data_IF_979063454354
#
_entry.id   IF_979063454354
#
_cell.length_a   1.000
_cell.length_b   1.000
_cell.length_c   1.000
_cell.angle_alpha   90.00
_cell.angle_beta   90.00
_cell.angle_gamma   90.00
#
_symmetry.space_group_name_H-M   'P 1'
#
loop_
_entity.id
_entity.type
_entity.pdbx_description
1 polymer ?
#
# COMPACT_ATOMS: atom_id res chain seq x y z
N UNK A 1 -45.97 -2.92 -45.05
CA UNK A 1 -45.15 -2.08 -43.67
C UNK A 1 -43.95 -1.84 -44.80
N UNK A 2 -43.72 -0.26 -44.79
CA UNK A 2 -42.85 0.31 -45.63
C UNK A 2 -41.93 1.09 -44.26
N UNK A 3 -40.48 0.17 -44.94
CA UNK A 3 -39.56 1.02 -43.60
C UNK A 3 -39.19 2.52 -44.67
N UNK A 4 -39.25 3.04 -43.92
CA UNK A 4 -39.36 4.83 -44.57
C UNK A 4 -37.35 4.40 -43.99
N UNK A 5 -37.18 4.83 -45.38
CA UNK A 5 -35.56 5.18 -45.66
C UNK A 5 -34.58 6.58 -45.51
N UNK A 6 -34.20 6.17 -44.76
CA UNK A 6 -33.72 7.64 -43.99
C UNK A 6 -32.53 8.50 -45.10
N UNK A 7 -32.66 9.73 -45.55
CA UNK A 7 -32.19 10.08 -46.49
C UNK A 7 -30.71 10.02 -46.36
N UNK A 8 -29.77 9.92 -47.80
CA UNK A 8 -28.11 10.00 -47.00
C UNK A 8 -27.68 10.87 -46.24
N UNK A 9 -27.90 12.06 -46.80
CA UNK A 9 -27.37 13.34 -45.48
C UNK A 9 -27.19 12.83 -44.34
N UNK A 10 -28.63 12.40 -43.96
CA UNK A 10 -28.69 12.01 -42.25
C UNK A 10 -27.96 10.90 -42.01
N UNK A 11 -27.71 10.00 -42.85
CA UNK A 11 -26.94 8.61 -42.39
C UNK A 11 -25.31 8.90 -42.21
N UNK A 12 -24.91 9.90 -42.90
CA UNK A 12 -23.54 10.36 -42.52
C UNK A 12 -23.56 11.11 -40.96
N UNK A 13 -24.13 11.90 -41.21
CA UNK A 13 -24.43 12.63 -39.71
C UNK A 13 -24.52 11.53 -38.58
N UNK A 14 -25.40 10.69 -38.34
CA UNK A 14 -26.06 9.95 -37.75
C UNK A 14 -24.63 8.84 -37.42
N UNK A 15 -24.01 8.20 -38.21
CA UNK A 15 -22.87 7.71 -37.70
C UNK A 15 -21.29 8.36 -37.77
N UNK A 16 -21.53 9.50 -38.03
CA UNK A 16 -20.41 10.56 -37.64
C UNK A 16 -20.57 10.65 -35.96
N UNK A 17 -21.67 10.90 -35.79
CA UNK A 17 -21.98 11.28 -34.11
C UNK A 17 -22.06 10.01 -33.50
N UNK A 18 -22.17 8.51 -34.28
CA UNK A 18 -22.13 7.30 -33.44
C UNK A 18 -20.90 7.03 -33.18
N UNK A 19 -19.60 7.31 -34.46
CA UNK A 19 -18.43 7.14 -34.15
C UNK A 19 -17.40 7.94 -32.93
N UNK A 20 -18.29 9.37 -32.71
CA UNK A 20 -17.48 10.03 -32.14
C UNK A 20 -18.14 9.65 -30.40
N UNK A 21 -19.12 9.50 -30.23
CA UNK A 21 -19.78 8.93 -28.93
C UNK A 21 -18.91 7.22 -28.89
N UNK A 22 -18.43 6.63 -29.77
CA UNK A 22 -17.93 5.21 -29.60
C UNK A 22 -16.27 5.46 -29.13
N UNK A 23 -15.72 6.49 -29.56
CA UNK A 23 -14.41 7.28 -29.48
C UNK A 23 -14.33 7.64 -28.07
N UNK A 24 -14.90 8.27 -27.95
CA UNK A 24 -14.82 8.96 -26.11
C UNK A 24 -15.52 7.95 -25.53
N UNK A 25 -16.51 6.55 -25.53
CA UNK A 25 -16.23 5.85 -24.84
C UNK A 25 -14.98 5.16 -24.11
N UNK A 26 -14.46 4.73 -25.54
CA UNK A 26 -13.39 3.89 -25.34
C UNK A 26 -12.29 5.31 -25.11
N UNK A 27 -12.14 6.47 -25.08
CA UNK A 27 -11.27 7.07 -24.06
C UNK A 27 -11.22 7.64 -22.85
N UNK A 28 -12.56 6.86 -22.26
CA UNK A 28 -13.19 7.21 -20.54
C UNK A 28 -12.55 5.24 -20.36
N UNK A 29 -11.70 4.55 -21.05
CA UNK A 29 -11.73 2.75 -20.06
C UNK A 29 -10.07 3.11 -19.78
N UNK A 30 -9.48 3.90 -20.04
CA UNK A 30 -7.82 4.30 -19.51
C UNK A 30 -7.55 4.54 -18.59
N UNK A 31 -8.56 5.07 -17.69
CA UNK A 31 -8.58 5.18 -16.24
C UNK A 31 -8.86 4.18 -15.34
N UNK A 32 -8.02 3.15 -15.44
CA UNK A 32 -8.02 2.07 -14.63
C UNK A 32 -6.90 2.58 -13.29
N UNK A 33 -7.11 2.46 -12.46
CA UNK A 33 -5.38 2.92 -11.36
C UNK A 33 -5.41 1.43 -11.14
N UNK A 34 -4.08 1.07 -11.63
CA UNK A 34 -3.16 -0.31 -11.29
C UNK A 34 -3.36 -0.63 -10.23
N UNK A 35 -3.75 -1.28 -9.40
CA UNK A 35 -3.95 -2.10 -7.92
C UNK A 35 -2.36 -2.00 -7.72
N UNK A 36 -2.15 -2.44 -6.65
CA UNK A 36 -0.66 -2.48 -6.30
C UNK A 36 -1.18 -4.10 -5.58
N UNK A 37 -0.40 -4.99 -6.53
CA UNK A 37 0.15 -6.66 -6.09
C UNK A 37 1.39 -6.65 -5.31
N UNK A 38 1.32 -7.98 -4.07
CA UNK A 38 2.85 -8.07 -3.43
C UNK A 38 3.62 -8.26 -4.73
N UNK A 39 5.07 -8.45 -4.18
CA UNK A 39 6.24 -8.30 -4.85
C UNK A 39 6.11 -9.97 -5.62
N UNK A 40 6.50 -9.88 -6.73
CA UNK A 40 6.98 -11.53 -7.03
C UNK A 40 7.68 -12.18 -6.24
N UNK A 41 7.47 -13.68 -5.29
CA UNK A 41 8.35 -14.62 -4.62
C UNK A 41 9.64 -14.40 -5.03
N UNK A 42 10.39 -14.00 -3.83
CA UNK A 42 11.82 -13.69 -3.72
C UNK A 42 12.61 -15.53 -4.20
N UNK A 43 13.18 -15.33 -4.64
CA UNK A 43 13.70 -16.69 -5.61
C UNK A 43 14.27 -17.58 -4.28
N UNK A 44 15.18 -16.79 -3.26
CA UNK A 44 15.10 -17.68 -2.26
C UNK A 44 14.35 -18.26 -1.45
N UNK A 45 12.82 -17.51 -1.84
CA UNK A 45 11.96 -18.29 -1.02
C UNK A 45 11.21 -19.99 -1.43
N UNK A 46 11.60 -19.96 -2.81
CA UNK A 46 11.06 -20.68 -4.14
C UNK A 46 11.73 -21.83 -3.81
N UNK A 47 13.51 -21.69 -3.43
CA UNK A 47 14.33 -22.85 -3.55
C UNK A 47 15.21 -23.35 -2.16
N UNK A 48 14.60 -22.54 -1.01
CA UNK A 48 14.80 -23.35 0.17
C UNK A 48 13.88 -23.56 0.93
N UNK A 49 14.19 -24.23 2.19
CA UNK A 49 12.84 -24.10 3.17
C UNK A 49 12.61 -22.53 3.91
N UNK A 50 11.13 -22.62 4.07
CA UNK A 50 10.52 -21.43 3.86
C UNK A 50 10.56 -21.15 5.38
N UNK A 51 11.49 -21.19 6.34
CA UNK A 51 11.99 -20.98 7.84
C UNK A 51 11.15 -19.78 8.32
N UNK A 52 11.68 -18.41 7.67
CA UNK A 52 11.71 -17.53 7.73
C UNK A 52 10.09 -16.78 7.28
N UNK A 53 9.13 -17.83 7.88
CA UNK A 53 7.51 -17.49 7.87
C UNK A 53 7.19 -18.41 8.91
N UNK A 54 7.96 -19.16 9.83
CA UNK A 54 7.88 -20.07 11.13
C UNK A 54 8.65 -20.07 12.20
N UNK A 55 9.83 -18.61 12.11
CA UNK A 55 9.35 -18.03 13.11
C UNK A 55 8.85 -16.57 13.25
N UNK A 56 8.20 -16.52 14.19
CA UNK A 56 6.88 -15.41 14.49
C UNK A 56 6.24 -15.87 15.34
N UNK A 57 5.88 -14.33 16.35
CA UNK A 57 4.57 -15.05 17.58
C UNK A 57 3.26 -15.45 16.46
N UNK A 58 2.16 -16.10 17.23
CA UNK A 58 1.00 -16.16 16.88
C UNK A 58 0.16 -14.98 16.25
N UNK A 59 0.94 -13.89 16.78
CA UNK A 59 -0.07 -11.82 16.38
C UNK A 59 0.59 -12.00 15.30
N UNK A 60 1.58 -12.32 15.05
CA UNK A 60 2.32 -12.13 13.31
C UNK A 60 1.93 -12.83 12.56
N UNK A 61 0.89 -13.97 12.67
CA UNK A 61 0.09 -14.61 11.59
C UNK A 61 -1.28 -13.98 11.06
N UNK A 62 -0.54 -12.86 10.60
CA UNK A 62 -1.95 -11.66 10.21
C UNK A 62 -2.12 -11.26 8.57
N UNK A 63 -3.13 -11.31 7.96
CA UNK A 63 -2.92 -10.97 6.46
C UNK A 63 -2.91 -9.46 6.70
N UNK A 64 -3.13 -8.75 7.89
CA UNK A 64 -2.53 -7.43 8.27
C UNK A 64 -0.83 -6.86 8.72
N UNK A 65 -0.68 -6.20 7.74
CA UNK A 65 0.79 -5.47 7.79
C UNK A 65 0.85 -4.46 8.68
N UNK A 66 1.09 -4.47 9.72
CA UNK A 66 1.56 -2.97 10.35
C UNK A 66 2.94 -2.33 9.78
N UNK A 67 3.16 -1.07 9.49
CA UNK A 67 4.62 -0.27 8.57
C UNK A 67 4.51 0.71 9.77
N UNK A 68 5.63 1.23 10.21
CA UNK A 68 6.37 2.38 11.02
C UNK A 68 5.77 3.45 9.73
N UNK A 69 5.49 4.54 10.03
CA UNK A 69 5.65 5.65 8.89
C UNK A 69 6.24 7.41 9.63
N UNK A 70 6.70 7.42 8.84
CA UNK A 70 7.54 9.54 8.70
C UNK A 70 7.14 9.76 7.20
N UNK A 71 6.23 10.96 7.70
CA UNK A 71 5.81 11.86 6.33
C UNK A 71 6.00 13.26 6.70
N UNK A 72 6.52 13.94 5.65
CA UNK A 72 6.00 15.52 5.80
C UNK A 72 4.89 15.64 4.52
N UNK A 73 3.83 14.71 4.40
CA UNK A 73 2.95 15.25 3.53
C UNK A 73 2.01 15.74 4.02
N UNK A 74 0.90 17.27 3.69
CA UNK A 74 0.02 17.50 3.84
C UNK A 74 -1.09 16.35 4.85
N UNK A 75 -1.51 16.38 5.83
CA UNK A 75 -2.72 15.03 6.24
C UNK A 75 -4.09 15.60 5.98
N UNK A 76 -5.11 14.73 5.58
CA UNK A 76 -6.24 14.47 5.68
C UNK A 76 -7.07 13.64 5.95
N UNK A 77 -8.23 13.88 6.76
CA UNK A 77 -8.71 13.42 7.39
C UNK A 77 -9.03 13.20 9.08
N UNK A 78 -9.26 12.42 9.80
CA UNK A 78 -8.46 12.65 11.24
C UNK A 78 -7.73 11.51 11.81
N UNK A 79 -6.81 12.34 12.82
CA UNK A 79 -5.45 11.24 13.09
C UNK A 79 -5.67 9.83 13.48
N UNK A 80 -7.12 9.03 13.34
CA UNK A 80 -7.04 7.57 13.32
C UNK A 80 -7.59 6.84 12.04
N UNK A 81 -7.41 8.01 10.98
CA UNK A 81 -7.58 7.27 9.69
C UNK A 81 -7.09 8.52 8.79
N UNK A 82 -5.94 8.82 8.79
CA UNK A 82 -5.43 9.76 8.02
C UNK A 82 -4.64 9.40 6.87
N UNK A 83 -5.11 10.06 5.91
CA UNK A 83 -4.63 10.31 4.80
C UNK A 83 -4.14 11.51 4.27
N UNK A 84 -2.79 11.23 3.33
CA UNK A 84 -2.06 12.08 2.94
C UNK A 84 -1.42 12.80 1.77
N UNK A 85 -2.01 13.56 1.25
CA UNK A 85 -1.90 14.55 0.32
C UNK A 85 -0.57 14.60 -0.69
N UNK A 86 -0.77 14.56 -1.99
CA UNK A 86 1.14 14.89 -2.55
C UNK A 86 1.63 16.16 -2.01
N UNK A 87 1.19 17.25 -1.66
CA UNK A 87 1.75 18.43 -0.83
C UNK A 87 2.61 18.14 0.29
N UNK A 88 3.72 18.82 0.04
CA UNK A 88 4.24 18.86 1.44
C UNK A 88 4.20 19.82 2.48
N UNK A 89 4.02 19.65 4.25
CA UNK A 89 4.03 20.31 4.85
C UNK A 89 5.23 20.81 5.77
N UNK A 90 5.49 21.90 6.68
CA UNK A 90 6.63 21.74 7.29
C UNK A 90 7.07 20.84 8.16
N UNK A 91 6.02 20.51 8.91
CA UNK A 91 6.16 19.10 10.11
C UNK A 91 6.47 17.71 9.43
N UNK A 92 6.89 16.84 10.26
CA UNK A 92 7.41 15.08 10.19
C UNK A 92 6.01 14.61 11.02
N UNK A 93 5.09 13.75 10.44
CA UNK A 93 4.00 13.31 11.33
C UNK A 93 4.56 12.03 10.95
N UNK A 94 4.45 11.03 12.45
CA UNK A 94 4.73 9.97 12.44
C UNK A 94 3.62 8.95 12.69
N UNK A 95 3.54 7.74 12.70
CA UNK A 95 2.97 6.78 13.31
C UNK A 95 2.81 5.25 12.70
N UNK A 96 1.66 4.75 12.87
CA UNK A 96 1.08 3.57 11.94
C UNK A 96 0.49 3.45 11.04
N UNK A 97 0.93 2.91 9.75
CA UNK A 97 0.04 2.30 8.51
C UNK A 97 -0.14 1.04 8.53
N UNK A 98 -1.68 0.53 9.11
CA UNK A 98 -2.21 -0.71 8.76
C UNK A 98 -2.34 -1.15 7.12
N UNK A 99 -1.76 -2.60 6.76
CA UNK A 99 -1.82 -2.56 5.53
C UNK A 99 -2.58 -3.32 5.25
N UNK A 100 -3.95 -4.24 4.14
CA UNK A 100 -4.08 -5.66 4.04
C UNK A 100 -3.58 -6.56 2.73
N UNK A 101 -3.04 -7.65 2.95
CA UNK A 101 -3.30 -7.97 1.72
C UNK A 101 -4.32 -9.13 1.38
N UNK A 102 -4.53 -8.88 0.53
CA UNK A 102 -5.90 -9.74 -0.20
C UNK A 102 -6.93 -8.85 0.25
N UNK A 103 -8.06 -9.33 -0.31
CA UNK A 103 -9.64 -8.61 0.35
C UNK A 103 -9.88 -9.28 2.00
N UNK A 104 -9.19 -9.84 2.72
CA UNK A 104 -9.50 -10.07 3.81
C UNK A 104 -10.26 -11.38 3.80
N UNK A 105 -10.58 -12.30 2.82
CA UNK A 105 -11.20 -13.61 3.03
C UNK A 105 -10.42 -15.15 3.24
N UNK A 106 -9.06 -14.36 2.90
CA UNK A 106 -8.10 -15.19 3.38
C UNK A 106 -7.62 -15.86 4.58
N UNK A 107 -7.13 -16.58 4.69
CA UNK A 107 -6.17 -16.69 5.80
C UNK A 107 -4.66 -16.73 5.84
N UNK A 108 -3.97 -16.57 7.10
CA UNK A 108 -2.53 -16.44 6.77
C UNK A 108 -1.61 -17.93 6.48
N UNK A 109 -2.43 -18.72 6.53
CA UNK A 109 -1.25 -20.06 5.33
C UNK A 109 -1.77 -20.01 4.26
N UNK A 110 -2.66 -19.22 3.90
CA UNK A 110 -2.96 -19.33 2.23
C UNK A 110 -2.03 -17.93 1.85
N UNK A 111 -2.30 -16.93 2.54
CA UNK A 111 -0.73 -15.87 2.02
C UNK A 111 0.09 -16.71 2.68
N UNK A 112 0.88 -17.17 3.16
CA UNK A 112 2.11 -17.93 3.08
C UNK A 112 2.70 -18.90 2.22
N UNK A 113 1.68 -19.80 1.74
CA UNK A 113 1.88 -20.70 0.96
C UNK A 113 1.60 -20.16 -0.35
N UNK A 114 1.17 -18.86 -1.18
CA UNK A 114 1.26 -18.06 -1.80
C UNK A 114 2.76 -17.56 -2.11
N UNK A 115 2.86 -17.34 -0.66
CA UNK A 115 4.63 -16.15 -0.89
C UNK A 115 5.69 -17.11 -0.55
N UNK A 116 5.37 -18.16 -1.11
CA UNK A 116 6.91 -19.38 -0.69
C UNK A 116 6.54 -20.19 -2.24
N UNK A 117 5.20 -20.01 -2.86
CA UNK A 117 5.25 -20.63 -3.95
C UNK A 117 6.44 -20.25 -5.23
N UNK A 118 6.55 -21.84 -5.94
CA UNK A 118 7.85 -21.20 -7.06
C UNK A 118 7.02 -20.69 -8.58
N UNK A 119 5.46 -21.20 -8.60
CA UNK A 119 4.52 -21.24 -9.44
C UNK A 119 3.95 -20.13 -9.39
N UNK A 120 4.44 -18.31 -10.43
CA UNK A 120 3.68 -17.38 -10.61
C UNK A 120 2.07 -17.71 -10.72
N UNK A 121 1.72 -17.44 -9.80
CA UNK A 121 -0.10 -17.29 -9.95
C UNK A 121 -0.47 -15.59 -9.84
N UNK A 122 -1.86 -15.41 -9.88
CA UNK A 122 -2.22 -14.68 -9.36
C UNK A 122 -1.73 -13.66 -7.92
N UNK A 123 -1.21 -12.75 -7.68
CA UNK A 123 -0.69 -12.24 -6.90
C UNK A 123 -1.60 -11.06 -6.10
N UNK A 124 -1.87 -11.94 -4.53
CA UNK A 124 -2.99 -10.66 -3.96
C UNK A 124 -2.73 -9.30 -3.88
N UNK A 125 -3.91 -8.49 -3.77
CA UNK A 125 -3.93 -6.98 -4.12
C UNK A 125 -2.97 -6.57 -2.40
N UNK A 126 -2.31 -5.46 -2.27
CA UNK A 126 -1.88 -5.11 -1.11
C UNK A 126 -2.43 -3.48 -1.17
N UNK A 127 -3.10 -3.30 0.16
CA UNK A 127 -4.07 -1.99 -0.01
C UNK A 127 -3.78 -1.31 1.54
N UNK A 128 -3.84 0.32 2.01
CA UNK A 128 -3.59 0.80 3.11
C UNK A 128 -5.39 0.65 3.65
N UNK A 129 -5.40 0.31 5.03
CA UNK A 129 -6.89 -0.01 6.09
C UNK A 129 -6.53 1.42 6.90
N UNK A 130 -5.75 1.73 6.84
CA UNK A 130 -5.82 3.14 8.05
C UNK A 130 -4.20 3.48 8.44
N UNK A 131 -3.71 4.70 7.96
CA UNK A 131 -2.98 5.65 9.28
C UNK A 131 -3.34 6.06 10.34
N UNK A 132 -2.96 5.58 11.51
CA UNK A 132 -2.98 5.77 12.47
C UNK A 132 -1.78 7.08 12.61
N UNK A 133 -2.25 8.15 13.55
CA UNK A 133 -1.39 9.30 13.56
C UNK A 133 -0.96 9.33 15.19
N UNK A 134 0.40 9.20 15.32
CA UNK A 134 1.05 9.12 16.74
C UNK A 134 2.03 10.50 17.44
N UNK A 135 2.14 11.00 16.15
CA UNK A 135 2.78 12.33 16.55
C UNK A 135 3.42 13.16 15.52
N UNK A 136 3.27 14.52 15.72
CA UNK A 136 4.20 15.65 15.14
C UNK A 136 4.88 16.21 15.43
N UNK A 137 6.15 16.16 14.82
CA UNK A 137 7.57 16.97 15.02
C UNK A 137 7.25 18.48 14.43
N UNK A 138 7.14 19.27 14.83
CA UNK A 138 7.08 20.71 13.89
C UNK A 138 8.22 21.41 13.86
N UNK A 139 8.82 21.95 12.51
CA UNK A 139 10.27 22.08 12.79
C UNK A 139 11.28 22.94 13.35
N UNK A 140 10.85 23.88 14.19
CA UNK A 140 10.85 24.72 14.99
C UNK A 140 11.10 24.05 16.16
N UNK A 141 10.59 22.78 16.73
CA UNK A 141 10.41 22.44 18.42
C UNK A 141 11.97 22.22 18.31
N UNK A 142 12.21 22.89 19.30
CA UNK A 142 13.81 22.78 19.86
C UNK A 142 14.10 20.68 20.89
N UNK A 143 12.46 19.99 20.82
CA UNK A 143 12.91 19.00 21.52
C UNK A 143 11.41 18.20 21.09
N UNK A 144 11.71 17.04 21.38
CA UNK A 144 10.19 15.90 20.92
C UNK A 144 9.63 16.10 22.31
N UNK A 145 7.60 16.41 21.92
CA UNK A 145 7.37 16.42 22.77
C UNK A 145 6.22 15.00 23.51
N UNK A 146 5.31 14.38 24.33
CA UNK A 146 5.29 13.63 24.96
C UNK A 146 4.38 12.62 23.72
N UNK A 147 4.28 12.93 23.01
CA UNK A 147 3.42 12.44 21.84
C UNK A 147 4.82 11.49 21.33
N UNK A 148 5.96 12.27 20.59
CA UNK A 148 7.27 11.89 20.09
C UNK A 148 7.56 10.28 21.06
N UNK A 149 7.62 11.01 22.08
CA UNK A 149 8.30 10.23 23.06
C UNK A 149 7.57 8.94 23.42
N UNK A 150 6.60 8.96 23.16
CA UNK A 150 5.23 7.88 22.92
C UNK A 150 6.11 7.01 21.58
N UNK A 151 5.74 7.93 20.84
CA UNK A 151 6.15 7.00 19.51
C UNK A 151 7.08 6.39 19.46
N UNK A 152 8.68 6.80 19.84
CA UNK A 152 9.86 6.47 20.41
C UNK A 152 9.69 5.14 20.64
N UNK A 153 9.41 5.31 22.04
CA UNK A 153 8.73 4.19 22.59
C UNK A 153 8.31 2.49 22.00
N UNK A 154 6.92 2.95 21.11
CA UNK A 154 6.59 1.96 20.24
C UNK A 154 7.52 1.09 19.16
N UNK A 155 8.59 2.47 19.24
CA UNK A 155 9.66 2.07 18.14
C UNK A 155 10.61 0.66 18.73
N UNK A 156 11.17 1.00 20.07
CA UNK A 156 12.03 0.34 20.81
C UNK A 156 11.35 -0.43 21.05
N UNK A 157 10.14 -0.52 21.66
CA UNK A 157 9.33 -1.92 21.83
C UNK A 157 9.43 -2.58 20.48
N UNK A 158 9.32 -2.13 19.49
CA UNK A 158 9.35 -3.33 18.41
C UNK A 158 10.79 -3.72 17.77
N UNK A 159 11.76 -3.17 18.10
CA UNK A 159 13.10 -3.49 17.89
C UNK A 159 13.65 -4.58 19.13
N UNK A 160 13.47 -3.91 20.14
CA UNK A 160 13.46 -5.06 21.48
C UNK A 160 12.70 -6.83 21.03
N UNK A 161 12.09 -6.59 20.33
CA UNK A 161 11.10 -7.85 19.97
C UNK A 161 11.70 -8.16 18.68
N UNK A 162 12.28 -7.40 17.66
CA UNK A 162 12.88 -7.73 16.79
C UNK A 162 14.61 -8.71 17.24
N UNK A 163 15.04 -9.35 16.73
CA UNK A 163 16.19 -10.66 16.24
C UNK A 163 17.06 -9.68 16.56
N UNK A 164 17.54 -8.47 15.47
CA UNK A 164 18.69 -8.17 15.04
C UNK A 164 18.61 -6.58 15.40
N UNK A 165 17.27 -5.94 16.34
CA UNK A 165 17.28 -4.88 16.11
C UNK A 165 17.22 -3.62 15.38
N UNK A 166 17.02 -3.80 14.60
CA UNK A 166 17.42 -3.23 12.68
C UNK A 166 16.09 -2.74 12.38
N UNK A 167 16.01 -1.21 12.67
CA UNK A 167 15.07 -0.31 11.72
C UNK A 167 15.38 0.09 9.80
N UNK A 168 14.60 -1.19 9.51
CA UNK A 168 14.75 -0.64 7.82
C UNK A 168 13.89 0.66 7.52
N UNK A 169 14.20 1.78 6.99
CA UNK A 169 13.43 2.49 6.08
C UNK A 169 13.95 2.26 4.70
N UNK A 170 12.60 2.48 4.05
CA UNK A 170 12.25 2.44 3.11
C UNK A 170 11.76 4.08 2.40
N UNK A 171 12.55 4.94 1.93
CA UNK A 171 12.49 5.73 0.85
C UNK A 171 12.10 5.65 -0.05
N UNK A 172 10.33 6.04 -0.13
CA UNK A 172 9.92 6.15 -1.69
C UNK A 172 10.23 7.07 -2.59
N UNK A 173 10.37 6.68 -4.24
CA UNK A 173 10.61 7.12 -5.39
C UNK A 173 10.45 8.50 -5.81
N UNK A 174 10.37 8.69 -6.82
CA UNK A 174 9.51 9.59 -7.12
C UNK A 174 8.05 9.55 -7.69
N UNK A 175 6.73 10.26 -7.81
CA UNK A 175 5.94 10.55 -8.74
C UNK A 175 4.92 9.03 -7.68
N UNK A 176 5.36 8.60 -6.14
CA UNK A 176 4.36 7.94 -5.55
C UNK A 176 3.45 8.50 -4.42
N UNK A 177 2.53 8.07 -4.35
CA UNK A 177 1.56 8.73 -3.37
C UNK A 177 1.77 7.66 -1.72
N UNK A 178 0.87 7.94 -0.58
CA UNK A 178 1.71 7.87 0.90
C UNK A 178 1.28 6.20 0.66
N UNK A 179 -0.16 5.51 0.10
CA UNK A 179 -0.45 4.48 0.28
C UNK A 179 0.52 3.33 -0.36
N UNK A 180 0.63 4.00 -1.66
CA UNK A 180 1.50 2.95 -2.46
C UNK A 180 3.20 2.87 -1.92
N UNK A 181 3.12 3.75 -1.22
CA UNK A 181 4.70 3.38 -0.79
C UNK A 181 5.08 2.88 0.66
N UNK A 182 3.81 3.28 1.41
CA UNK A 182 3.17 2.04 2.40
C UNK A 182 3.32 0.76 1.79
N UNK A 183 2.77 0.62 0.98
CA UNK A 183 2.12 -0.74 0.50
C UNK A 183 3.77 -1.52 -0.16
N UNK A 184 4.60 -0.62 -0.43
CA UNK A 184 5.55 -0.97 -0.96
C UNK A 184 6.60 -1.15 0.53
N UNK A 185 6.88 -0.31 1.35
CA UNK A 185 7.24 -0.76 2.30
C UNK A 185 6.73 -2.24 3.35
N UNK A 186 5.35 -2.42 3.53
CA UNK A 186 4.89 -3.58 4.46
C UNK A 186 5.04 -4.60 3.39
N UNK A 187 5.56 -4.58 1.87
CA UNK A 187 6.14 -5.80 0.94
C UNK A 187 7.68 -6.17 1.68
N UNK A 188 8.46 -5.57 2.09
CA UNK A 188 9.47 -5.70 2.41
C UNK A 188 9.47 -6.34 3.79
N UNK A 189 8.35 -5.85 4.72
CA UNK A 189 8.37 -6.44 5.85
C UNK A 189 7.85 -7.84 5.70
N UNK A 190 7.01 -8.07 4.86
CA UNK A 190 6.47 -9.71 4.37
C UNK A 190 7.44 -10.51 3.89
N UNK A 191 8.52 -10.38 3.04
CA UNK A 191 9.31 -10.91 2.49
C UNK A 191 10.57 -11.41 3.00
N UNK A 192 10.91 -9.93 4.20
CA UNK A 192 11.60 -10.28 5.34
C UNK A 192 12.01 -10.86 6.25
N UNK A 193 10.82 -10.95 6.73
CA UNK A 193 9.98 -11.95 7.80
C UNK A 193 9.21 -11.54 8.79
N UNK A 194 8.47 -11.66 9.78
CA UNK A 194 8.28 -10.79 10.89
C UNK A 194 8.49 -10.16 11.66
N UNK A 195 9.46 -10.24 12.15
CA UNK A 195 10.18 -9.85 13.30
C UNK A 195 11.10 -8.15 12.40
N UNK A 196 10.93 -8.50 11.16
CA UNK A 196 11.61 -6.85 10.84
C UNK A 196 11.24 -5.54 10.57
N UNK A 197 11.38 -4.90 11.68
CA UNK A 197 10.64 -3.29 11.70
C UNK A 197 11.52 -2.56 10.26
N UNK A 198 10.25 -1.97 9.76
CA UNK A 198 9.79 -1.43 8.50
C UNK A 198 9.34 0.12 8.87
N UNK A 199 9.67 0.96 8.84
CA UNK A 199 9.12 2.78 8.14
C UNK A 199 9.61 2.61 7.34
N UNK A 200 8.23 3.67 6.29
CA UNK A 200 8.42 4.45 5.13
C UNK A 200 8.60 5.65 5.53
N UNK A 201 9.20 6.46 4.30
CA UNK A 201 9.19 7.81 4.28
C UNK A 201 8.94 8.15 2.74
#
# INVERSE_FOLDING_TARGET
MTRARLPRAVRGLVMSRLTLLLVMMGLLSACSSATLRLMPTPTLLTQGEPTLFDTGSVSARSTAIEVLYATNRLPLGSSDKRSYSRTRSADLRLGVATLRVGDGTKTWESLQAMSTSAVEGERPEISLIAAREMAVLEADASAAGPDAEAFFALVDELLARSGDRDLLIYLHGARTDFDRAAAQAAQFQHFMGPDTVVMVF
#
